data_IF_549847459889
#
_entry.id   IF_549847459889
#
_cell.length_a   1.000
_cell.length_b   1.000
_cell.length_c   1.000
_cell.angle_alpha   90.00
_cell.angle_beta   90.00
_cell.angle_gamma   90.00
#
_symmetry.space_group_name_H-M   'P 1'
#
loop_
_entity.id
_entity.type
_entity.pdbx_description
1 polymer ?
#
# COMPACT_ATOMS: atom_id res chain seq x y z
N UNK A 1 -22.79 42.44 -23.82
CA UNK A 1 -21.90 41.98 -23.32
C UNK A 1 -22.11 40.70 -21.73
N UNK A 2 -23.10 40.84 -21.27
CA UNK A 2 -23.50 39.60 -20.76
C UNK A 2 -23.56 38.44 -20.99
N UNK A 3 -23.26 37.96 -21.94
CA UNK A 3 -23.58 36.85 -22.73
C UNK A 3 -21.87 36.20 -22.56
N UNK A 4 -20.89 37.38 -22.64
CA UNK A 4 -19.67 37.22 -22.08
C UNK A 4 -19.36 36.38 -21.04
N UNK A 5 -19.34 37.10 -20.20
CA UNK A 5 -19.69 36.87 -18.44
C UNK A 5 -20.21 35.59 -18.27
N UNK A 6 -21.47 35.42 -18.68
CA UNK A 6 -21.97 33.93 -18.57
C UNK A 6 -20.39 32.82 -19.07
N UNK A 7 -20.62 33.10 -20.56
CA UNK A 7 -19.62 32.26 -20.92
C UNK A 7 -18.23 31.85 -20.53
N UNK A 8 -18.25 33.04 -19.72
CA UNK A 8 -16.67 32.83 -18.91
C UNK A 8 -16.70 32.01 -17.38
N UNK A 9 -18.07 32.40 -16.73
CA UNK A 9 -18.48 31.50 -15.71
C UNK A 9 -18.84 30.08 -15.86
N UNK A 10 -18.98 29.96 -16.85
CA UNK A 10 -19.69 28.69 -17.70
C UNK A 10 -18.18 27.79 -17.45
N UNK A 11 -17.38 28.58 -18.75
CA UNK A 11 -15.84 27.74 -18.94
C UNK A 11 -15.10 27.79 -17.67
N UNK A 12 -15.30 28.57 -16.61
CA UNK A 12 -14.65 28.81 -15.40
C UNK A 12 -15.38 27.49 -14.61
N UNK A 13 -16.56 27.06 -14.51
CA UNK A 13 -16.98 26.30 -13.46
C UNK A 13 -16.65 24.76 -14.57
N UNK A 14 -16.92 24.89 -15.56
CA UNK A 14 -16.15 23.34 -16.21
C UNK A 14 -14.80 23.40 -16.03
N UNK A 15 -14.01 23.81 -15.67
CA UNK A 15 -12.25 24.05 -15.81
C UNK A 15 -12.24 23.53 -13.78
N UNK A 16 -12.88 23.95 -13.05
CA UNK A 16 -13.06 23.34 -11.89
C UNK A 16 -13.39 21.94 -11.86
N UNK A 17 -14.53 21.90 -12.68
CA UNK A 17 -15.28 20.27 -12.49
C UNK A 17 -14.42 19.42 -12.97
N UNK A 18 -13.21 19.85 -13.74
CA UNK A 18 -12.09 18.90 -14.52
C UNK A 18 -10.99 18.68 -13.11
N UNK A 19 -10.76 19.77 -12.72
CA UNK A 19 -9.77 19.69 -11.93
C UNK A 19 -10.38 18.51 -10.63
N UNK A 20 -11.57 18.77 -9.96
CA UNK A 20 -12.38 17.96 -9.34
C UNK A 20 -12.12 16.58 -9.71
N UNK A 21 -12.29 16.45 -10.82
CA UNK A 21 -12.33 15.02 -11.52
C UNK A 21 -11.18 14.42 -11.53
N UNK A 22 -10.19 15.13 -11.35
CA UNK A 22 -8.56 14.51 -11.23
C UNK A 22 -8.02 14.49 -10.44
N UNK A 23 -8.43 15.29 -9.00
CA UNK A 23 -8.29 15.14 -7.58
C UNK A 23 -8.81 13.93 -6.89
N UNK A 24 -9.52 13.23 -7.62
CA UNK A 24 -11.26 12.39 -7.19
C UNK A 24 -9.84 11.04 -8.01
N UNK A 25 -9.65 11.06 -9.32
CA UNK A 25 -9.02 10.01 -9.35
C UNK A 25 -7.43 9.46 -9.11
N UNK A 26 -6.53 10.73 -8.59
CA UNK A 26 -5.42 10.81 -8.24
C UNK A 26 -5.97 10.21 -6.63
N UNK A 27 -6.74 10.70 -5.87
CA UNK A 27 -6.86 10.30 -4.39
C UNK A 27 -7.94 8.99 -4.65
N UNK A 28 -8.45 8.58 -5.49
CA UNK A 28 -8.65 6.87 -5.32
C UNK A 28 -7.50 5.92 -5.84
N UNK A 29 -6.64 6.38 -6.99
CA UNK A 29 -5.42 5.60 -7.26
C UNK A 29 -4.40 5.79 -5.67
N UNK A 30 -4.06 6.27 -4.94
CA UNK A 30 -3.42 6.59 -3.90
C UNK A 30 -4.08 6.32 -2.93
N UNK A 31 -5.47 5.69 -2.40
CA UNK A 31 -6.20 4.91 -1.80
C UNK A 31 -6.17 3.67 -1.96
N UNK A 32 -5.57 3.02 -3.48
CA UNK A 32 -5.89 2.09 -4.01
C UNK A 32 -4.49 1.30 -3.51
N UNK A 33 -3.83 2.12 -3.38
CA UNK A 33 -2.32 1.70 -3.17
C UNK A 33 -1.53 1.64 -1.51
N UNK A 34 -2.65 2.62 -1.05
CA UNK A 34 -2.67 2.47 0.32
C UNK A 34 -3.36 1.14 1.40
N UNK A 35 -4.57 0.87 0.77
CA UNK A 35 -5.23 -0.69 0.82
C UNK A 35 -4.40 -1.68 0.36
N UNK A 36 -4.10 -1.49 -0.88
CA UNK A 36 -2.88 -2.95 -1.58
C UNK A 36 -1.54 -3.05 -0.16
N UNK A 37 -1.09 -2.01 0.51
CA UNK A 37 0.13 -2.21 0.85
C UNK A 37 -0.47 -2.43 2.56
N UNK A 38 -1.46 -1.81 3.03
CA UNK A 38 -2.31 -2.61 4.30
C UNK A 38 -2.80 -3.93 4.32
N UNK A 39 -2.97 -4.55 3.04
CA UNK A 39 -3.26 -5.91 3.17
C UNK A 39 -2.13 -6.58 2.97
N UNK A 40 -1.06 -6.10 1.87
CA UNK A 40 0.43 -7.41 1.78
C UNK A 40 0.69 -6.67 3.65
N UNK A 41 0.73 -5.71 4.19
CA UNK A 41 1.15 -6.01 5.83
C UNK A 41 0.26 -7.42 6.10
N UNK A 42 -0.87 -7.13 6.32
CA UNK A 42 -1.69 -8.00 7.18
C UNK A 42 -1.46 -9.46 6.81
N UNK A 43 -0.78 -9.44 5.75
CA UNK A 43 -1.05 -11.16 5.03
C UNK A 43 0.56 -11.57 5.70
N UNK A 44 1.87 -10.03 5.71
CA UNK A 44 3.08 -11.13 6.34
C UNK A 44 3.04 -10.99 7.67
N UNK A 45 1.59 -10.10 8.37
CA UNK A 45 1.67 -10.61 9.81
C UNK A 45 1.02 -11.60 10.75
N UNK A 46 0.16 -12.06 9.41
CA UNK A 46 -0.94 -13.66 9.43
C UNK A 46 0.19 -14.97 9.64
N UNK A 47 1.73 -14.78 8.77
CA UNK A 47 2.59 -15.81 9.11
C UNK A 47 2.76 -16.10 10.61
N UNK A 48 2.60 -17.27 10.21
CA UNK A 48 2.64 -17.78 12.16
C UNK A 48 4.66 -17.58 12.13
N UNK A 49 4.96 -17.00 13.38
CA UNK A 49 5.99 -16.89 13.92
C UNK A 49 6.65 -18.56 14.16
N UNK A 50 8.09 -18.88 13.12
CA UNK A 50 8.75 -19.76 12.77
C UNK A 50 9.15 -19.93 14.52
N UNK A 51 8.22 -21.57 14.83
CA UNK A 51 8.94 -21.66 16.07
C UNK A 51 10.40 -22.11 16.14
N UNK A 52 11.35 -22.10 16.64
CA UNK A 52 12.45 -23.31 16.21
C UNK A 52 12.43 -24.24 16.24
N UNK A 53 12.04 -25.10 15.20
CA UNK A 53 11.46 -26.99 14.78
C UNK A 53 13.13 -27.17 15.46
N UNK A 54 12.60 -27.51 16.81
CA UNK A 54 12.92 -28.94 17.14
C UNK A 54 12.86 -30.06 17.12
N UNK A 55 11.43 -30.09 16.28
CA UNK A 55 10.40 -31.38 15.84
C UNK A 55 11.40 -32.09 15.19
N UNK A 56 12.09 -33.07 15.60
CA UNK A 56 13.40 -33.99 14.57
C UNK A 56 14.46 -33.64 14.60
N UNK A 57 14.72 -33.01 15.89
CA UNK A 57 16.45 -32.78 15.84
C UNK A 57 16.66 -33.68 17.05
N UNK A 58 17.83 -34.18 16.72
CA UNK A 58 17.86 -35.14 18.13
C UNK A 58 18.49 -33.91 19.10
N UNK A 59 18.21 -34.58 20.77
CA UNK A 59 18.99 -33.93 21.87
C UNK A 59 19.78 -33.28 21.59
N UNK A 60 20.79 -33.48 20.59
CA UNK A 60 22.66 -33.29 20.83
C UNK A 60 22.71 -32.48 19.93
N UNK A 61 22.05 -32.05 19.02
CA UNK A 61 22.46 -31.69 17.60
C UNK A 61 22.96 -30.28 17.98
N UNK A 62 23.62 -29.58 17.69
CA UNK A 62 24.56 -28.26 17.68
C UNK A 62 25.03 -27.72 19.25
N UNK A 63 25.03 -29.12 19.90
CA UNK A 63 25.53 -28.75 21.27
C UNK A 63 27.44 -28.82 21.46
N UNK A 64 27.61 -29.31 19.93
CA UNK A 64 29.37 -29.02 19.73
C UNK A 64 29.51 -28.89 18.28
N UNK A 65 29.95 -27.55 17.81
CA UNK A 65 30.72 -27.49 16.87
C UNK A 65 32.17 -27.00 16.55
N UNK A 66 32.65 -27.58 16.22
CA UNK A 66 34.42 -28.38 15.95
C UNK A 66 34.95 -26.88 15.08
N UNK A 67 35.39 -25.99 16.41
CA UNK A 67 36.02 -24.56 15.42
C UNK A 67 37.63 -24.83 15.02
N UNK A 68 38.06 -25.66 14.09
CA UNK A 68 39.71 -25.72 13.99
C UNK A 68 39.52 -25.81 12.28
N UNK A 69 40.64 -24.53 12.41
CA UNK A 69 41.03 -23.63 11.23
C UNK A 69 41.64 -25.17 10.61
#
# INVERSE_FOLDING_TARGET
MDVSANGAVNAAMQQQQVYAQQEAQISMLKKAMDVQTQGALSLIESLPTPAPSTQGLPPNLGNNINVTA
#
